data_IF_675916827134
#
_entry.id   IF_675916827134
#
_cell.length_a   1.000
_cell.length_b   1.000
_cell.length_c   1.000
_cell.angle_alpha   90.00
_cell.angle_beta   90.00
_cell.angle_gamma   90.00
#
_symmetry.space_group_name_H-M   'P 1'
#
loop_
_entity.id
_entity.type
_entity.pdbx_description
1 polymer ?
#
# COMPACT_ATOMS: atom_id res chain seq x y z
N UNK A 1 -29.80 -2.37 -16.06
CA UNK A 1 -28.60 -1.91 -15.46
C UNK A 1 -28.88 -0.13 -15.90
N UNK A 2 -30.13 0.13 -15.43
CA UNK A 2 -30.29 1.58 -14.83
C UNK A 2 -31.52 1.93 -13.95
N UNK A 3 -31.28 2.86 -13.37
CA UNK A 3 -32.55 3.63 -12.67
C UNK A 3 -33.00 4.86 -12.90
N UNK A 4 -33.88 4.98 -12.71
CA UNK A 4 -34.74 6.41 -12.53
C UNK A 4 -34.63 6.92 -11.15
N UNK A 5 -33.99 8.45 -11.21
CA UNK A 5 -33.91 9.16 -9.75
C UNK A 5 -34.79 10.63 -10.08
N UNK A 6 -34.91 11.21 -9.16
CA UNK A 6 -35.67 12.58 -9.77
C UNK A 6 -34.85 13.41 -9.35
N UNK A 7 -34.78 14.19 -9.76
CA UNK A 7 -33.65 15.13 -9.78
C UNK A 7 -34.89 16.33 -9.22
N UNK A 8 -34.45 16.33 -7.88
CA UNK A 8 -35.31 17.35 -6.67
C UNK A 8 -35.09 19.44 -7.23
N UNK A 9 -33.90 19.58 -7.98
CA UNK A 9 -33.76 21.02 -8.58
C UNK A 9 -35.20 21.37 -9.98
N UNK A 10 -34.88 20.15 -11.12
CA UNK A 10 -36.01 20.36 -11.98
C UNK A 10 -37.15 19.62 -11.86
N UNK A 11 -37.75 18.85 -11.14
CA UNK A 11 -39.07 17.96 -10.87
C UNK A 11 -38.83 16.67 -12.17
N UNK A 12 -37.71 16.82 -12.61
CA UNK A 12 -37.33 15.60 -13.64
C UNK A 12 -36.89 14.35 -13.61
N UNK A 13 -37.39 13.56 -14.16
CA UNK A 13 -36.59 11.68 -13.53
C UNK A 13 -35.26 11.88 -14.77
N UNK A 14 -34.36 11.39 -14.44
CA UNK A 14 -33.27 10.96 -14.93
C UNK A 14 -32.88 9.69 -14.92
N UNK A 15 -32.44 8.60 -16.00
CA UNK A 15 -31.62 7.94 -15.84
C UNK A 15 -30.39 7.71 -15.54
N UNK A 16 -30.22 7.19 -14.51
CA UNK A 16 -28.72 6.89 -14.50
C UNK A 16 -28.42 5.25 -14.41
N UNK A 17 -27.27 5.19 -15.01
CA UNK A 17 -26.89 3.81 -15.38
C UNK A 17 -26.01 3.15 -14.26
N UNK A 18 -27.03 2.16 -13.29
CA UNK A 18 -25.58 1.15 -12.12
C UNK A 18 -24.46 0.95 -12.24
N UNK A 19 -24.45 0.91 -13.98
CA UNK A 19 -23.32 0.03 -14.62
C UNK A 19 -23.03 1.22 -15.73
N UNK A 20 -21.73 1.98 -15.76
CA UNK A 20 -21.51 2.77 -17.36
C UNK A 20 -21.63 2.15 -18.40
N UNK A 21 -22.37 2.56 -19.48
CA UNK A 21 -22.73 1.96 -21.16
C UNK A 21 -20.89 1.20 -21.70
N UNK A 22 -20.17 1.80 -20.89
CA UNK A 22 -18.69 1.64 -21.56
C UNK A 22 -17.88 0.57 -20.25
N UNK A 23 -18.81 0.13 -19.24
CA UNK A 23 -18.21 -0.95 -18.61
C UNK A 23 -19.20 -2.11 -18.79
N UNK A 24 -20.60 -2.48 -19.28
CA UNK A 24 -21.23 -3.25 -19.60
C UNK A 24 -20.38 -4.11 -19.70
N UNK A 25 -19.25 -4.57 -20.84
CA UNK A 25 -18.76 -5.83 -21.24
C UNK A 25 -17.22 -5.71 -20.78
N UNK A 26 -16.79 -4.52 -20.06
CA UNK A 26 -15.03 -4.73 -19.26
C UNK A 26 -14.87 -5.93 -19.08
N UNK A 27 -15.62 -7.15 -18.51
CA UNK A 27 -14.49 -8.38 -18.27
C UNK A 27 -14.52 -9.25 -19.76
N UNK A 28 -15.63 -8.95 -20.41
CA UNK A 28 -15.23 -9.68 -21.63
C UNK A 28 -14.26 -8.84 -22.48
N UNK A 29 -14.30 -7.84 -22.41
CA UNK A 29 -12.99 -6.85 -23.05
C UNK A 29 -11.54 -7.03 -22.51
N UNK A 30 -11.23 -7.00 -21.06
CA UNK A 30 -10.02 -7.73 -20.37
C UNK A 30 -9.82 -9.25 -20.90
N UNK A 31 -10.85 -9.81 -21.38
CA UNK A 31 -10.41 -11.25 -21.48
C UNK A 31 -9.88 -11.38 -23.20
N UNK A 32 -10.73 -10.50 -23.95
CA UNK A 32 -9.89 -10.43 -25.20
C UNK A 32 -8.40 -9.60 -25.07
N UNK A 33 -8.26 -8.78 -24.21
CA UNK A 33 -6.86 -8.33 -24.31
C UNK A 33 -6.30 -9.40 -23.89
N UNK A 34 -6.38 -9.71 -22.96
CA UNK A 34 -5.46 -10.62 -22.72
C UNK A 34 -5.07 -12.24 -23.46
N UNK A 35 -5.83 -12.08 -24.71
CA UNK A 35 -6.02 -13.42 -25.15
C UNK A 35 -5.06 -13.05 -25.75
N UNK A 36 -5.13 -11.76 -26.77
CA UNK A 36 -4.02 -10.94 -28.03
C UNK A 36 -2.94 -10.73 -27.15
N UNK A 37 -2.94 -10.42 -25.92
CA UNK A 37 -1.58 -10.24 -25.22
C UNK A 37 -0.66 -11.44 -25.29
N UNK A 38 -1.69 -12.42 -25.08
CA UNK A 38 -0.68 -14.20 -25.01
C UNK A 38 -0.30 -14.48 -26.45
N UNK A 39 -1.43 -13.96 -27.54
CA UNK A 39 -1.08 -14.78 -28.79
C UNK A 39 0.42 -13.49 -29.25
N UNK A 40 0.38 -12.30 -29.31
CA UNK A 40 1.63 -11.48 -29.58
C UNK A 40 2.52 -11.83 -28.48
N UNK A 41 2.64 -12.27 -27.46
CA UNK A 41 3.57 -13.19 -26.70
C UNK A 41 4.24 -13.96 -27.55
N UNK A 42 3.41 -15.41 -27.79
CA UNK A 42 3.83 -16.16 -29.21
C UNK A 42 4.75 -16.01 -30.02
N UNK A 43 4.08 -15.10 -31.01
CA UNK A 43 4.54 -14.76 -31.80
C UNK A 43 5.76 -13.98 -31.80
N UNK A 44 6.52 -13.19 -30.87
CA UNK A 44 7.57 -12.61 -30.80
C UNK A 44 8.29 -13.74 -29.95
N UNK A 45 7.82 -14.83 -29.54
CA UNK A 45 8.52 -15.89 -29.01
C UNK A 45 9.22 -16.86 -29.66
N UNK A 46 8.12 -16.61 -30.72
CA UNK A 46 8.68 -17.67 -32.12
C UNK A 46 9.65 -16.65 -33.11
N UNK A 47 9.41 -15.46 -33.26
CA UNK A 47 10.35 -14.85 -33.80
C UNK A 47 11.77 -14.44 -33.03
N UNK A 48 12.19 -14.48 -31.88
CA UNK A 48 13.21 -14.74 -31.10
C UNK A 48 13.98 -15.67 -31.10
N UNK A 49 13.36 -17.10 -31.47
CA UNK A 49 13.88 -18.67 -31.43
C UNK A 49 14.54 -18.78 -32.38
N UNK A 50 14.24 -18.40 -33.58
CA UNK A 50 14.26 -18.25 -34.70
C UNK A 50 15.42 -17.65 -35.19
N UNK A 51 15.71 -16.15 -34.12
CA UNK A 51 16.65 -15.50 -34.63
C UNK A 51 18.01 -16.14 -33.77
N UNK A 52 17.35 -16.74 -32.55
CA UNK A 52 18.30 -17.74 -31.73
C UNK A 52 19.05 -18.86 -32.64
N UNK A 53 18.40 -19.33 -33.66
CA UNK A 53 18.98 -20.45 -34.43
C UNK A 53 19.34 -20.20 -35.45
N UNK A 54 19.22 -18.77 -35.89
CA UNK A 54 20.13 -18.02 -37.48
C UNK A 54 21.06 -18.05 -36.53
N UNK A 55 21.54 -17.35 -35.64
CA UNK A 55 22.72 -16.61 -34.54
C UNK A 55 23.53 -18.21 -34.60
N UNK A 56 22.84 -18.89 -33.92
CA UNK A 56 23.56 -20.22 -34.23
C UNK A 56 24.31 -20.94 -35.31
N UNK A 57 23.96 -21.19 -36.47
CA UNK A 57 23.98 -21.71 -37.08
C UNK A 57 25.12 -20.47 -37.94
N UNK A 58 25.06 -19.08 -37.80
CA UNK A 58 25.85 -18.15 -38.18
C UNK A 58 27.17 -18.35 -37.66
N UNK A 59 27.38 -18.81 -36.20
CA UNK A 59 28.23 -18.84 -35.17
C UNK A 59 29.34 -20.08 -35.87
N UNK A 60 28.58 -20.93 -37.10
CA UNK A 60 29.50 -21.96 -37.53
C UNK A 60 30.29 -21.33 -38.64
N UNK A 61 31.55 -21.39 -38.96
CA UNK A 61 32.57 -20.89 -39.87
C UNK A 61 32.33 -21.08 -41.25
N UNK A 62 30.97 -22.39 -41.60
CA UNK A 62 31.06 -22.65 -42.84
C UNK A 62 30.18 -21.83 -43.16
N UNK A 63 28.84 -21.41 -42.51
CA UNK A 63 27.76 -20.04 -42.88
C UNK A 63 27.97 -18.89 -42.16
N UNK A 64 29.15 -18.69 -41.65
CA UNK A 64 29.84 -16.99 -41.29
C UNK A 64 29.35 -16.15 -42.55
N UNK A 65 29.92 -16.48 -43.79
CA UNK A 65 29.63 -15.21 -44.92
C UNK A 65 28.30 -16.07 -45.74
N UNK A 66 27.30 -16.54 -45.37
CA UNK A 66 25.93 -16.41 -46.59
C UNK A 66 25.11 -15.60 -46.22
N UNK A 67 25.20 -14.75 -46.84
CA UNK A 67 24.62 -13.31 -47.95
C UNK A 67 23.01 -13.70 -47.16
N UNK A 68 22.44 -14.78 -47.86
CA UNK A 68 21.19 -15.11 -47.58
C UNK A 68 20.63 -14.95 -45.90
N UNK A 69 21.36 -15.45 -45.07
CA UNK A 69 21.61 -15.65 -43.87
C UNK A 69 21.50 -14.29 -43.53
N UNK A 70 22.31 -13.33 -43.72
CA UNK A 70 22.03 -11.75 -43.01
C UNK A 70 21.16 -11.87 -43.52
N UNK A 71 20.29 -11.41 -44.95
CA UNK A 71 18.71 -11.19 -45.24
C UNK A 71 18.25 -11.31 -44.12
N UNK A 72 18.00 -12.85 -43.86
CA UNK A 72 17.03 -13.25 -43.18
C UNK A 72 16.66 -12.87 -41.53
N UNK A 73 17.97 -13.12 -40.93
CA UNK A 73 18.49 -12.44 -39.88
C UNK A 73 17.35 -11.18 -39.89
N UNK A 74 17.59 -9.89 -40.45
CA UNK A 74 17.28 -8.63 -40.76
C UNK A 74 15.83 -8.34 -40.75
N UNK A 75 15.29 -9.24 -41.66
CA UNK A 75 13.90 -9.23 -41.84
C UNK A 75 13.45 -9.70 -40.60
N UNK A 76 13.88 -10.84 -39.77
CA UNK A 76 13.24 -11.43 -38.45
C UNK A 76 13.16 -10.23 -37.29
N UNK A 77 14.91 -9.49 -37.07
CA UNK A 77 14.91 -8.33 -36.34
C UNK A 77 13.84 -7.30 -36.68
N UNK A 78 13.27 -7.08 -37.70
CA UNK A 78 11.74 -6.32 -37.63
C UNK A 78 10.99 -6.47 -37.64
N UNK A 79 11.05 -7.46 -37.51
CA UNK A 79 9.39 -8.02 -36.65
C UNK A 79 9.57 -8.08 -35.66
N UNK A 80 10.89 -8.38 -34.83
CA UNK A 80 10.71 -8.38 -33.26
C UNK A 80 10.43 -6.69 -32.74
N UNK A 81 9.68 -6.88 -31.83
CA UNK A 81 9.63 -5.56 -31.28
C UNK A 81 10.22 -4.81 -30.69
N UNK A 82 10.85 -3.82 -30.32
CA UNK A 82 11.59 -3.15 -29.65
C UNK A 82 11.93 -3.52 -28.44
N UNK A 83 10.69 -3.99 -27.46
CA UNK A 83 10.91 -3.57 -26.13
C UNK A 83 11.08 -5.65 -25.77
N UNK A 84 10.58 -6.23 -27.04
CA UNK A 84 11.41 -7.71 -26.94
C UNK A 84 13.18 -7.63 -26.78
N UNK A 85 13.22 -6.97 -28.19
CA UNK A 85 14.89 -6.99 -28.16
C UNK A 85 15.60 -6.42 -26.75
N UNK A 86 15.19 -5.18 -26.28
CA UNK A 86 15.51 -4.50 -24.89
C UNK A 86 16.01 -5.73 -23.85
N UNK A 87 14.72 -6.51 -23.69
CA UNK A 87 14.20 -7.34 -22.81
C UNK A 87 15.80 -8.21 -23.01
N UNK A 88 15.83 -8.73 -24.15
CA UNK A 88 16.80 -9.87 -24.81
C UNK A 88 18.20 -9.46 -24.22
N UNK A 89 18.40 -8.07 -24.76
CA UNK A 89 20.00 -7.25 -24.53
C UNK A 89 20.26 -7.20 -23.30
N UNK A 90 19.46 -7.02 -22.33
CA UNK A 90 19.33 -6.79 -20.77
C UNK A 90 19.34 -8.61 -19.68
N UNK A 91 19.28 -9.37 -20.42
CA UNK A 91 18.90 -10.53 -19.30
C UNK A 91 20.18 -10.81 -19.09
N UNK A 92 21.36 -10.59 -19.69
CA UNK A 92 22.67 -11.17 -18.82
C UNK A 92 22.42 -10.12 -17.28
N UNK A 93 22.38 -9.12 -17.55
CA UNK A 93 22.62 -7.70 -16.81
C UNK A 93 21.37 -8.18 -15.70
N UNK A 94 20.18 -8.51 -16.12
CA UNK A 94 19.16 -9.03 -15.25
C UNK A 94 19.55 -10.09 -14.41
N UNK A 95 20.44 -11.60 -14.54
CA UNK A 95 20.76 -12.22 -14.13
C UNK A 95 21.87 -12.31 -13.28
N UNK A 96 22.96 -10.87 -13.47
CA UNK A 96 23.87 -10.56 -12.76
C UNK A 96 23.50 -9.67 -11.29
N UNK A 97 22.35 -8.96 -11.55
CA UNK A 97 21.82 -8.32 -10.27
C UNK A 97 20.72 -9.11 -9.18
N UNK A 98 20.58 -9.97 -9.69
CA UNK A 98 20.16 -11.03 -9.18
C UNK A 98 20.70 -12.28 -8.10
N UNK A 99 22.31 -12.50 -8.96
CA UNK A 99 23.28 -13.02 -8.28
C UNK A 99 24.17 -12.19 -7.04
N UNK A 100 24.01 -10.91 -7.15
CA UNK A 100 24.80 -10.24 -6.23
C UNK A 100 24.42 -10.20 -4.99
N UNK A 101 25.24 -9.81 -4.06
CA UNK A 101 24.84 -10.17 -2.59
C UNK A 101 23.82 -8.94 -2.49
N UNK A 102 23.57 -7.96 -2.84
CA UNK A 102 22.89 -7.25 -2.67
C UNK A 102 21.62 -6.45 -4.14
N UNK A 103 20.42 -6.73 -3.95
CA UNK A 103 19.53 -6.10 -5.13
C UNK A 103 19.33 -4.84 -4.22
N UNK A 104 19.93 -3.32 -5.66
CA UNK A 104 19.45 -2.10 -4.92
C UNK A 104 18.64 -1.44 -5.88
N UNK A 105 17.76 -0.92 -5.25
CA UNK A 105 16.57 0.33 -6.16
C UNK A 105 16.05 1.71 -5.23
N UNK A 106 16.09 2.24 -6.04
CA UNK A 106 15.62 3.64 -5.66
C UNK A 106 14.22 3.72 -5.58
N UNK A 107 13.88 4.60 -4.02
CA UNK A 107 12.81 4.62 -4.04
C UNK A 107 13.16 6.18 -3.69
N UNK A 108 12.19 6.87 -4.20
CA UNK A 108 12.69 8.65 -4.46
C UNK A 108 14.43 8.77 -4.30
N UNK A 109 14.79 9.50 -3.62
CA UNK A 109 16.44 10.32 -3.84
C UNK A 109 16.95 9.27 -2.67
N UNK A 110 16.03 7.69 -1.95
CA UNK A 110 16.81 7.09 -1.48
C UNK A 110 17.15 5.68 -1.47
N UNK A 111 18.11 5.47 -2.00
CA UNK A 111 19.18 4.16 -2.34
C UNK A 111 18.80 2.66 -0.82
N UNK A 112 18.24 1.77 -1.86
CA UNK A 112 17.69 0.70 -0.26
C UNK A 112 18.28 -0.40 -1.40
N UNK A 113 19.48 -0.82 -0.82
CA UNK A 113 19.82 -2.44 -0.50
C UNK A 113 19.63 -3.88 0.52
N UNK A 114 19.41 -4.36 -0.45
CA UNK A 114 18.18 -5.78 0.48
C UNK A 114 19.02 -7.00 -0.05
N UNK A 115 19.60 -7.42 0.83
CA UNK A 115 20.62 -8.93 0.73
C UNK A 115 19.52 -9.93 -0.16
N UNK A 116 20.21 -10.41 -1.56
CA UNK A 116 19.61 -11.39 -2.41
C UNK A 116 19.16 -12.69 -2.26
N UNK A 117 20.15 -13.48 -0.74
CA UNK A 117 19.88 -14.65 -0.40
C UNK A 117 19.29 -14.22 0.93
N UNK A 118 19.22 -15.45 1.32
CA UNK A 118 18.86 -16.10 3.34
C UNK A 118 19.97 -17.32 2.96
N UNK A 119 20.04 -17.33 4.39
CA UNK A 119 20.67 -18.10 4.84
C UNK A 119 20.06 -18.99 5.94
N UNK A 120 20.39 -20.35 5.60
CA UNK A 120 19.76 -21.87 5.58
C UNK A 120 20.09 -22.16 6.93
N UNK A 121 19.16 -22.82 7.80
CA UNK A 121 20.98 -23.57 9.35
C UNK A 121 21.44 -24.32 9.09
N UNK A 122 22.22 -24.97 7.75
CA UNK A 122 22.74 -25.45 7.16
C UNK A 122 24.24 -24.14 6.70
N UNK A 123 23.82 -22.94 6.77
CA UNK A 123 25.04 -22.01 5.83
C UNK A 123 24.97 -22.12 4.49
N UNK A 124 24.00 -22.82 3.95
CA UNK A 124 23.69 -22.45 2.42
C UNK A 124 22.93 -20.84 1.85
N UNK A 125 23.62 -20.08 0.86
CA UNK A 125 22.90 -19.17 0.11
C UNK A 125 21.72 -19.62 -0.42
N UNK A 126 20.38 -19.19 0.46
CA UNK A 126 19.48 -19.52 -0.86
C UNK A 126 18.76 -18.19 -1.25
N UNK A 127 18.71 -17.79 -2.77
CA UNK A 127 18.54 -17.29 -3.54
C UNK A 127 16.47 -16.85 -3.36
N UNK A 128 16.65 -15.36 -2.91
CA UNK A 128 15.24 -14.97 -2.69
C UNK A 128 14.24 -15.38 -4.18
N UNK A 129 15.10 -14.92 -5.23
CA UNK A 129 14.44 -15.08 -6.42
C UNK A 129 15.36 -16.17 -7.46
N UNK A 130 14.87 -16.86 -7.65
CA UNK A 130 15.29 -17.72 -8.74
C UNK A 130 15.19 -17.89 -10.42
N UNK A 131 16.15 -17.75 -10.90
CA UNK A 131 15.68 -17.01 -12.31
C UNK A 131 16.06 -18.17 -13.16
N UNK A 132 15.14 -18.43 -14.39
CA UNK A 132 15.22 -19.47 -15.52
C UNK A 132 16.75 -19.81 -15.70
N UNK A 133 17.24 -21.23 -15.92
CA UNK A 133 18.50 -21.09 -16.87
C UNK A 133 18.31 -21.29 -18.41
N UNK A 134 17.58 -20.63 -18.85
CA UNK A 134 17.14 -20.66 -20.53
C UNK A 134 18.49 -20.21 -21.21
N UNK A 135 18.36 -20.41 -22.58
CA UNK A 135 19.81 -19.75 -23.01
C UNK A 135 19.21 -19.77 -24.66
N UNK A 136 17.81 -20.05 -24.87
CA UNK A 136 17.30 -19.62 -25.88
C UNK A 136 16.34 -18.93 -25.87
N UNK A 137 16.30 -17.68 -26.90
CA UNK A 137 15.93 -16.29 -26.81
C UNK A 137 14.23 -16.54 -26.70
N UNK A 138 13.56 -17.50 -27.57
CA UNK A 138 12.41 -17.58 -27.54
C UNK A 138 11.65 -18.02 -25.75
N UNK A 139 12.64 -18.70 -25.14
CA UNK A 139 12.06 -19.32 -23.98
C UNK A 139 12.40 -18.00 -22.48
N UNK A 140 13.75 -17.19 -22.92
CA UNK A 140 13.61 -15.97 -22.04
C UNK A 140 12.80 -14.83 -22.28
N UNK A 141 12.39 -14.71 -23.84
CA UNK A 141 11.03 -13.72 -23.74
C UNK A 141 10.14 -13.98 -23.59
N UNK A 142 9.54 -15.37 -23.29
CA UNK A 142 8.23 -15.84 -22.92
C UNK A 142 8.26 -16.18 -21.35
N UNK A 143 9.22 -16.35 -20.77
CA UNK A 143 9.34 -16.09 -19.22
C UNK A 143 9.13 -14.60 -18.86
N UNK A 144 9.91 -13.70 -19.73
CA UNK A 144 9.88 -12.40 -19.30
C UNK A 144 8.56 -11.44 -19.32
N UNK A 145 7.89 -12.03 -20.51
CA UNK A 145 6.04 -11.70 -20.70
C UNK A 145 5.22 -12.30 -20.23
N UNK A 146 5.19 -13.14 -19.58
CA UNK A 146 4.59 -13.99 -18.82
C UNK A 146 4.46 -14.39 -16.79
N UNK A 147 6.11 -14.27 -16.89
CA UNK A 147 6.18 -14.66 -15.29
C UNK A 147 6.68 -13.08 -14.59
N UNK A 148 8.27 -12.91 -15.22
CA UNK A 148 9.25 -11.89 -14.87
C UNK A 148 9.70 -11.96 -13.74
N UNK A 149 10.38 -11.27 -13.13
CA UNK A 149 11.09 -10.74 -12.13
C UNK A 149 10.06 -9.84 -11.11
N UNK A 150 10.88 -9.30 -9.56
CA UNK A 150 9.85 -8.61 -8.98
C UNK A 150 10.19 -7.89 -9.00
N UNK A 151 8.70 -6.71 -8.95
CA UNK A 151 8.68 -5.51 -9.63
C UNK A 151 8.08 -5.06 -11.32
N UNK A 152 8.61 -5.93 -11.96
CA UNK A 152 8.28 -6.14 -13.18
C UNK A 152 6.92 -6.78 -13.70
N UNK A 153 6.30 -5.94 -14.86
CA UNK A 153 5.00 -6.84 -15.22
C UNK A 153 5.25 -8.07 -16.19
N UNK A 154 4.35 -8.89 -16.09
CA UNK A 154 3.88 -9.01 -15.56
C UNK A 154 4.23 -10.42 -14.12
N UNK A 155 4.73 -9.74 -12.90
CA UNK A 155 5.04 -11.04 -12.03
C UNK A 155 4.21 -11.65 -11.31
N UNK A 156 4.47 -12.85 -11.17
CA UNK A 156 3.44 -14.23 -11.17
C UNK A 156 4.06 -15.16 -10.28
N UNK A 157 5.18 -14.58 -9.66
CA UNK A 157 5.38 -16.13 -9.02
C UNK A 157 5.02 -15.34 -7.53
N UNK A 158 4.32 -14.75 -6.96
CA UNK A 158 3.63 -14.59 -5.85
C UNK A 158 4.32 -13.01 -4.86
N UNK A 159 4.41 -13.22 -3.57
CA UNK A 159 5.05 -12.17 -2.66
C UNK A 159 6.15 -11.53 -3.06
N UNK A 160 6.06 -10.12 -3.54
CA UNK A 160 7.58 -9.52 -3.77
C UNK A 160 8.30 -9.43 -2.80
N UNK A 161 9.72 -10.36 -2.65
CA UNK A 161 10.65 -11.09 -1.98
C UNK A 161 11.56 -9.70 -1.07
N UNK A 162 11.67 -8.80 -1.51
CA UNK A 162 12.37 -7.78 -1.37
C UNK A 162 12.56 -6.90 -0.42
N UNK A 163 11.71 -7.23 0.13
CA UNK A 163 11.09 -6.69 1.67
C UNK A 163 12.18 -5.78 2.72
N UNK A 164 12.16 -4.40 3.25
CA UNK A 164 13.16 -4.23 3.87
C UNK A 164 13.25 -4.66 5.27
N UNK A 165 14.83 -4.80 5.23
CA UNK A 165 14.93 -5.76 6.52
C UNK A 165 13.97 -5.18 8.10
N UNK A 166 14.00 -6.05 8.73
CA UNK A 166 13.12 -5.84 10.56
C UNK A 166 11.10 -5.47 9.90
N UNK A 167 11.08 -5.64 8.19
CA UNK A 167 9.86 -5.38 7.81
C UNK A 167 9.05 -7.05 8.21
N UNK A 168 8.59 -6.65 9.56
CA UNK A 168 7.36 -7.93 9.69
C UNK A 168 5.92 -7.60 9.15
N UNK A 169 6.12 -8.46 7.77
CA UNK A 169 4.58 -8.23 7.16
C UNK A 169 2.98 -8.79 7.27
N UNK A 170 3.55 -8.68 8.98
CA UNK A 170 2.10 -8.83 9.75
C UNK A 170 1.50 -7.74 9.96
N UNK A 171 0.07 -8.10 9.41
CA UNK A 171 -1.05 -6.83 9.45
C UNK A 171 -2.01 -7.09 10.77
N UNK A 172 -2.04 -6.45 11.76
CA UNK A 172 -2.84 -6.76 13.18
C UNK A 172 -4.03 -5.60 12.46
N UNK A 173 -5.51 -6.82 12.65
CA UNK A 173 -6.31 -6.49 12.11
C UNK A 173 -7.23 -6.05 13.83
N UNK A 174 -7.97 -5.58 13.91
CA UNK A 174 -8.29 -4.99 15.13
C UNK A 174 -9.79 -4.46 15.05
N UNK A 175 -10.85 -4.42 15.85
CA UNK A 175 -12.15 -3.22 16.16
C UNK A 175 -13.06 -3.82 16.73
N UNK A 176 -13.26 -3.11 18.30
CA UNK A 176 -13.80 -3.44 19.06
C UNK A 176 -14.26 -2.37 19.73
N UNK A 177 -15.07 -2.47 20.40
CA UNK A 177 -16.16 -1.59 21.35
C UNK A 177 -15.61 0.09 21.21
N UNK A 178 -15.28 0.76 22.40
CA UNK A 178 -14.79 1.94 21.96
C UNK A 178 -13.14 2.23 21.67
N UNK A 179 -12.85 3.56 21.67
CA UNK A 179 -11.61 3.66 20.70
C UNK A 179 -10.37 2.55 21.56
N UNK A 180 -10.62 3.08 22.71
CA UNK A 180 -9.41 3.19 24.20
C UNK A 180 -9.62 0.97 24.00
N UNK A 181 -10.33 0.47 23.95
CA UNK A 181 -10.48 -0.75 23.75
C UNK A 181 -9.76 -1.49 22.81
N UNK A 182 -10.03 -1.05 21.33
CA UNK A 182 -9.47 -1.16 19.95
C UNK A 182 -7.76 -0.92 20.00
N UNK A 183 -7.82 0.19 21.00
CA UNK A 183 -6.16 0.99 21.31
C UNK A 183 -5.44 0.03 22.25
N UNK A 184 -6.09 -0.43 23.22
CA UNK A 184 -5.05 -1.81 23.92
C UNK A 184 -5.02 -2.55 23.60
N UNK A 185 -6.06 -3.00 22.47
CA UNK A 185 -6.06 -4.23 21.78
C UNK A 185 -4.62 -4.51 20.84
N UNK A 186 -4.49 -3.07 19.91
CA UNK A 186 -3.60 -2.78 19.63
C UNK A 186 -2.07 -3.14 19.85
N UNK A 187 -2.15 -2.09 20.78
CA UNK A 187 -0.65 -2.63 21.82
C UNK A 187 -0.32 -4.03 22.30
N UNK A 188 -1.36 -4.49 22.63
CA UNK A 188 -1.16 -6.03 22.91
C UNK A 188 -0.70 -6.89 21.87
N UNK A 189 -1.53 -6.74 20.58
CA UNK A 189 -0.86 -7.75 19.87
C UNK A 189 0.24 -6.78 18.83
N UNK A 190 0.99 -5.64 18.57
CA UNK A 190 1.95 -5.31 18.47
C UNK A 190 3.21 -5.00 19.45
N UNK A 191 2.92 -6.13 20.29
CA UNK A 191 4.06 -5.36 21.42
C UNK A 191 5.33 -6.52 21.15
N UNK A 192 6.52 -5.60 21.12
CA UNK A 192 7.88 -6.56 20.33
C UNK A 192 8.26 -6.48 18.78
N UNK A 193 7.33 -5.97 18.23
CA UNK A 193 7.15 -6.39 16.19
C UNK A 193 8.47 -4.53 16.26
N UNK A 194 8.44 -4.90 15.31
CA UNK A 194 10.01 -3.68 14.19
C UNK A 194 8.49 -2.78 13.82
N UNK A 195 7.81 -3.00 13.26
CA UNK A 195 6.67 -2.38 12.66
C UNK A 195 5.31 -2.16 12.91
N UNK A 196 4.94 -1.45 12.92
CA UNK A 196 2.84 -1.63 13.51
C UNK A 196 2.29 -1.07 12.44
N UNK A 197 1.92 -2.06 11.67
CA UNK A 197 0.51 -2.18 10.47
C UNK A 197 -0.88 -2.76 10.99
N UNK A 198 -1.69 -1.73 11.20
CA UNK A 198 -2.72 -1.56 11.95
C UNK A 198 -3.69 -1.70 11.24
N UNK A 199 -4.53 -2.37 10.87
CA UNK A 199 -5.88 -2.82 10.29
C UNK A 199 -7.42 -2.65 11.03
N UNK A 200 -7.51 -1.20 10.95
CA UNK A 200 -8.72 -0.98 11.73
C UNK A 200 -10.27 -1.34 11.20
N UNK A 201 -11.17 -2.02 11.89
CA UNK A 201 -12.28 -2.38 11.44
C UNK A 201 -13.19 -1.32 12.58
N UNK A 202 -14.03 -0.49 11.14
CA UNK A 202 -15.10 0.09 12.10
C UNK A 202 -16.70 -0.68 12.00
N UNK A 203 -17.44 -0.25 13.39
CA UNK A 203 -18.58 -0.85 13.38
C UNK A 203 -19.73 -0.24 12.57
N UNK A 204 -20.60 -0.54 12.25
CA UNK A 204 -21.78 -0.10 11.35
C UNK A 204 -21.89 0.85 11.64
N UNK A 205 -22.34 1.51 12.75
CA UNK A 205 -22.39 2.67 13.33
C UNK A 205 -21.81 3.81 12.57
N UNK A 206 -20.31 3.63 12.61
CA UNK A 206 -19.78 4.12 11.80
C UNK A 206 -19.23 3.93 10.74
N UNK A 207 -19.48 2.91 9.90
CA UNK A 207 -19.41 2.95 8.52
C UNK A 207 -20.63 3.36 7.54
N UNK A 208 -21.90 3.64 8.48
CA UNK A 208 -22.98 4.56 7.56
C UNK A 208 -22.48 6.27 8.10
N UNK A 209 -21.53 6.57 9.15
CA UNK A 209 -21.71 7.62 9.49
C UNK A 209 -22.60 8.49 10.30
N UNK A 210 -23.01 7.52 11.43
CA UNK A 210 -24.43 7.75 12.44
C UNK A 210 -23.89 8.17 13.81
N UNK A 211 -23.60 9.15 14.33
CA UNK A 211 -23.46 9.07 15.80
C UNK A 211 -23.92 7.87 16.80
N UNK A 212 -23.21 7.69 17.58
CA UNK A 212 -23.65 6.41 18.44
C UNK A 212 -24.96 6.90 19.50
N UNK A 213 -26.02 5.95 19.63
CA UNK A 213 -27.36 6.80 20.24
C UNK A 213 -28.04 5.36 20.67
N UNK A 214 -28.90 5.64 21.75
CA UNK A 214 -29.69 4.35 22.08
C UNK A 214 -31.34 4.60 21.37
N UNK A 215 -31.24 4.07 20.10
CA UNK A 215 -32.01 3.43 18.87
C UNK A 215 -32.34 2.02 18.77
N UNK A 216 -33.63 1.97 18.85
CA UNK A 216 -33.56 0.41 18.31
C UNK A 216 -32.96 0.10 17.13
N UNK A 217 -32.62 0.94 15.96
CA UNK A 217 -31.84 0.44 14.47
C UNK A 217 -30.54 0.10 15.29
N UNK A 218 -29.62 0.99 15.46
CA UNK A 218 -28.71 1.00 15.88
C UNK A 218 -27.78 0.59 17.60
N UNK A 219 -28.92 0.24 18.44
CA UNK A 219 -28.55 -0.19 19.39
C UNK A 219 -27.97 -1.86 19.65
N UNK A 220 -27.18 -2.17 20.38
CA UNK A 220 -26.29 -3.45 20.17
C UNK A 220 -25.26 -3.29 18.78
N UNK A 221 -25.09 -2.68 18.06
CA UNK A 221 -24.40 -2.02 16.85
C UNK A 221 -23.45 -1.47 17.06
N UNK A 222 -23.50 -0.56 18.08
CA UNK A 222 -22.06 0.18 18.40
C UNK A 222 -21.17 -0.77 19.04
N UNK A 223 -19.63 -0.04 18.85
CA UNK A 223 -18.30 -1.09 19.23
C UNK A 223 -19.09 -3.06 18.77
N UNK A 224 -19.53 -3.36 17.89
CA UNK A 224 -20.01 -4.45 17.89
C UNK A 224 -19.33 -4.86 16.31
N UNK A 225 -18.68 -5.87 16.32
CA UNK A 225 -17.90 -6.12 14.51
C UNK A 225 -16.45 -4.92 14.15
N UNK A 226 -16.36 -4.05 15.32
CA UNK A 226 -15.71 -3.11 14.49
C UNK A 226 -15.73 -2.03 15.95
N UNK A 227 -14.89 -1.12 15.77
CA UNK A 227 -14.25 0.32 16.45
C UNK A 227 -15.73 0.96 16.42
N UNK A 228 -16.26 2.15 17.12
CA UNK A 228 -17.38 3.18 17.52
C UNK A 228 -16.15 4.44 17.49
N UNK A 229 -16.28 4.87 16.16
CA UNK A 229 -15.54 6.23 16.08
C UNK A 229 -16.56 7.28 15.90
N UNK A 230 -16.56 8.17 16.20
CA UNK A 230 -17.83 9.47 15.96
C UNK A 230 -16.42 10.63 15.99
N UNK A 231 -15.80 11.23 16.87
CA UNK A 231 -14.89 12.13 17.43
C UNK A 231 -13.69 12.01 16.83
N UNK A 232 -12.95 13.19 15.98
CA UNK A 232 -11.89 13.56 16.22
C UNK A 232 -10.63 12.87 17.20
N UNK A 233 -11.40 13.36 18.95
CA UNK A 233 -10.57 12.46 20.04
C UNK A 233 -11.35 11.09 19.91
N UNK A 234 -11.91 10.28 19.77
CA UNK A 234 -12.14 9.14 19.86
C UNK A 234 -10.77 8.41 18.32
N UNK A 235 -10.60 9.18 17.60
CA UNK A 235 -9.35 8.79 16.32
C UNK A 235 -7.55 9.18 16.81
N UNK A 236 -7.62 10.15 18.21
CA UNK A 236 -6.62 10.13 19.14
C UNK A 236 -6.54 9.18 19.83
N UNK A 237 -7.45 8.53 20.51
CA UNK A 237 -7.17 8.12 21.47
C UNK A 237 -6.80 6.00 20.74
N UNK A 238 -7.90 5.43 19.75
CA UNK A 238 -7.93 4.66 18.83
C UNK A 238 -6.44 4.66 18.75
N UNK A 239 -5.25 5.37 18.15
CA UNK A 239 -4.06 5.24 17.86
C UNK A 239 -3.02 6.24 18.68
N UNK A 240 -3.29 6.33 19.76
CA UNK A 240 -2.43 6.73 21.20
C UNK A 240 -1.45 5.77 21.25
N UNK A 241 -0.25 6.24 21.17
CA UNK A 241 1.24 5.80 21.34
C UNK A 241 1.18 5.16 20.20
N UNK A 242 0.75 5.27 19.12
CA UNK A 242 1.55 4.83 18.05
C UNK A 242 2.12 6.31 16.80
N UNK A 243 2.83 6.26 16.58
CA UNK A 243 3.33 7.69 15.68
C UNK A 243 3.21 7.02 14.20
N UNK A 244 2.21 7.64 14.03
CA UNK A 244 1.56 7.86 12.66
C UNK A 244 2.18 8.28 11.61
N UNK A 245 3.22 9.18 12.10
CA UNK A 245 4.40 9.73 10.97
C UNK A 245 5.11 8.84 10.85
N UNK A 246 6.02 7.93 11.49
CA UNK A 246 6.75 6.94 11.63
C UNK A 246 6.55 6.16 10.48
N UNK A 247 7.77 5.54 9.92
CA UNK A 247 8.18 5.36 8.22
C UNK A 247 7.85 3.75 9.04
N UNK A 248 7.86 3.21 9.97
CA UNK A 248 7.59 1.71 10.94
C UNK A 248 5.96 1.58 11.10
N UNK A 249 5.42 3.06 11.12
CA UNK A 249 4.16 2.61 11.34
C UNK A 249 2.78 2.88 10.04
N UNK A 250 2.16 2.24 9.96
CA UNK A 250 1.53 2.02 8.83
C UNK A 250 -0.55 2.01 9.20
N UNK A 251 -1.21 2.38 8.99
CA UNK A 251 -2.55 2.22 9.16
C UNK A 251 -3.54 1.89 7.75
N UNK A 252 -4.33 0.82 8.09
CA UNK A 252 -5.40 0.72 6.77
C UNK A 252 -6.50 0.97 7.52
N UNK A 253 -7.80 1.37 6.86
CA UNK A 253 -8.95 1.95 7.54
C UNK A 253 -10.04 0.70 6.34
N UNK A 254 -10.79 0.15 7.22
CA UNK A 254 -11.99 -0.56 6.26
C UNK A 254 -13.84 0.63 6.72
N UNK A 255 -13.46 1.64 5.62
CA UNK A 255 -14.42 2.32 5.76
C UNK A 255 -15.05 2.68 4.70
N UNK A 256 -16.17 3.10 4.14
CA UNK A 256 -16.71 3.82 3.02
C UNK A 256 -17.58 4.92 2.93
N UNK A 257 -19.09 4.98 3.53
CA UNK A 257 -19.47 6.20 3.29
C UNK A 257 -18.44 7.45 3.82
N UNK A 258 -18.17 7.93 5.18
CA UNK A 258 -17.60 8.41 5.62
C UNK A 258 -16.11 9.02 5.54
N UNK A 259 -16.12 7.91 4.45
CA UNK A 259 -14.24 7.94 4.33
C UNK A 259 -13.42 9.03 4.24
N UNK A 260 -14.01 10.36 3.47
CA UNK A 260 -14.02 11.66 3.75
C UNK A 260 -13.26 11.87 5.13
N UNK A 261 -14.55 11.86 5.85
CA UNK A 261 -14.12 12.44 7.05
C UNK A 261 -13.38 11.18 8.38
N UNK A 262 -13.61 10.28 8.38
CA UNK A 262 -12.37 9.55 8.94
C UNK A 262 -11.06 9.35 8.21
N UNK A 263 -10.97 9.70 7.03
CA UNK A 263 -9.44 10.59 6.64
C UNK A 263 -9.32 11.55 7.23
N UNK A 264 -10.21 12.90 7.45
CA UNK A 264 -9.90 14.59 7.89
C UNK A 264 -9.27 13.76 9.65
N UNK A 265 -10.36 12.82 10.21
CA UNK A 265 -9.78 12.24 11.61
C UNK A 265 -7.75 12.13 11.84
N UNK A 266 -8.17 11.12 10.87
CA UNK A 266 -6.56 10.31 10.78
C UNK A 266 -5.70 11.86 10.93
N UNK A 267 -6.10 12.32 9.59
CA UNK A 267 -4.92 13.34 9.40
C UNK A 267 -4.46 14.04 10.36
N UNK A 268 -5.42 14.61 10.68
CA UNK A 268 -5.38 15.69 12.42
C UNK A 268 -5.28 15.20 13.38
N UNK A 269 -5.17 13.76 13.65
CA UNK A 269 -4.52 12.92 14.34
C UNK A 269 -3.43 13.05 14.63
N UNK A 270 -2.54 12.44 12.90
CA UNK A 270 -1.53 12.73 12.72
C UNK A 270 -0.50 14.24 12.99
N UNK A 271 -0.99 15.14 12.96
CA UNK A 271 -0.77 16.39 13.09
C UNK A 271 -0.73 16.68 14.81
N UNK A 272 -1.33 16.60 15.01
CA UNK A 272 -1.68 16.53 16.52
C UNK A 272 -0.78 16.04 17.11
N UNK A 273 -0.52 14.58 16.90
CA UNK A 273 0.72 14.05 17.51
C UNK A 273 2.41 14.21 17.60
N UNK A 274 2.68 15.33 15.92
CA UNK A 274 3.74 16.22 15.84
C UNK A 274 3.59 17.37 16.19
N UNK A 275 2.64 18.23 16.68
CA UNK A 275 2.80 19.07 17.90
C UNK A 275 2.62 18.70 19.05
N UNK A 276 1.96 17.84 19.71
CA UNK A 276 2.82 17.31 20.97
C UNK A 276 3.94 17.11 20.76
N UNK A 277 4.76 16.27 19.81
CA UNK A 277 6.31 15.88 20.00
C UNK A 277 6.67 17.24 19.74
N UNK A 278 6.56 18.62 19.43
CA UNK A 278 7.15 19.84 19.67
C UNK A 278 6.95 20.10 21.17
N UNK A 279 5.40 19.96 21.43
CA UNK A 279 4.78 20.82 22.68
C UNK A 279 6.74 19.97 23.94
N UNK A 280 6.41 18.48 23.83
CA UNK A 280 7.48 18.11 24.95
C UNK A 280 8.81 18.74 24.66
N UNK A 281 9.30 18.04 23.45
CA UNK A 281 10.84 18.63 22.97
C UNK A 281 10.80 20.45 23.38
N UNK A 282 10.20 20.79 23.21
CA UNK A 282 10.23 22.52 23.89
C UNK A 282 10.14 23.04 25.09
N UNK A 283 9.39 21.78 26.07
CA UNK A 283 9.60 21.78 27.05
C UNK A 283 8.24 22.63 27.95
N UNK A 284 6.90 22.83 26.85
CA UNK A 284 5.84 23.85 27.06
C UNK A 284 4.87 23.15 27.18
N UNK A 285 4.77 22.04 28.08
CA UNK A 285 3.65 20.87 28.20
C UNK A 285 2.65 21.86 29.45
N UNK A 286 2.97 22.25 30.36
CA UNK A 286 2.90 22.64 31.58
C UNK A 286 1.80 24.37 31.02
N UNK A 287 2.62 24.90 29.84
CA UNK A 287 2.21 26.17 29.57
C UNK A 287 0.78 25.74 28.46
N UNK A 288 1.08 24.60 27.29
CA UNK A 288 0.13 24.65 26.83
C UNK A 288 -1.06 23.70 27.83
N UNK A 289 -0.97 22.94 28.75
CA UNK A 289 -2.24 22.70 29.87
C UNK A 289 -3.03 23.29 30.30
N UNK A 290 -2.53 24.55 30.57
CA UNK A 290 -3.14 26.08 30.80
C UNK A 290 -3.60 25.86 29.90
N UNK A 291 -3.72 26.66 29.16
CA UNK A 291 -4.32 26.97 27.45
C UNK A 291 -5.19 26.25 27.73
N UNK A 292 -5.29 24.81 27.59
CA UNK A 292 -6.12 23.51 27.44
C UNK A 292 -7.17 23.82 28.44
N UNK A 293 -6.84 24.01 29.95
CA UNK A 293 -7.48 24.42 31.02
C UNK A 293 -8.28 26.04 31.15
N UNK A 294 -8.10 27.03 30.31
CA UNK A 294 -9.05 27.96 30.49
C UNK A 294 -9.78 27.62 29.35
N UNK A 295 -9.87 26.93 27.73
CA UNK A 295 -10.36 26.65 26.96
C UNK A 295 -12.00 26.11 27.65
N UNK A 296 -11.85 24.66 28.08
CA UNK A 296 -12.79 24.37 28.70
C UNK A 296 -13.37 24.94 30.02
N UNK A 297 -12.94 25.48 30.87
CA UNK A 297 -13.35 26.41 31.96
C UNK A 297 -14.32 27.56 30.97
N UNK A 298 -13.73 27.75 30.05
CA UNK A 298 -14.75 28.90 29.27
C UNK A 298 -16.18 28.30 28.61
N UNK A 299 -16.15 27.18 28.14
CA UNK A 299 -17.08 26.51 27.37
C UNK A 299 -17.29 25.99 28.66
N UNK A 300 -17.69 25.52 29.84
CA UNK A 300 -18.35 24.91 31.09
C UNK A 300 -18.65 23.73 30.58
N UNK A 301 -17.28 22.78 29.94
CA UNK A 301 -17.44 21.78 29.83
C UNK A 301 -16.39 20.76 30.30
N UNK A 302 -16.28 19.28 30.36
CA UNK A 302 -15.55 18.52 30.99
C UNK A 302 -14.40 18.60 29.55
N UNK A 303 -13.30 18.06 30.22
CA UNK A 303 -12.10 17.82 28.63
C UNK A 303 -12.25 16.25 28.63
N UNK A 304 -12.12 15.94 27.51
CA UNK A 304 -11.96 14.64 27.14
C UNK A 304 -11.00 14.06 27.82
N UNK A 305 -11.39 12.50 28.00
CA UNK A 305 -9.67 11.83 28.73
C UNK A 305 -10.01 10.48 28.01
N UNK A 306 -8.58 9.55 28.06
CA UNK A 306 -8.40 8.12 27.49
C UNK A 306 -9.33 7.31 28.68
N UNK A 307 -9.99 6.48 28.72
CA UNK A 307 -10.70 5.59 30.12
C UNK A 307 -9.95 4.57 30.32
N UNK A 308 -9.30 4.72 31.58
CA UNK A 308 -8.64 3.50 31.65
C UNK A 308 -7.04 3.76 32.14
N UNK A 309 -6.14 2.70 32.20
CA UNK A 309 -5.05 2.84 32.22
C UNK A 309 -4.67 2.44 30.73
N UNK A 310 -3.52 3.27 30.42
CA UNK A 310 -2.41 3.02 28.78
C UNK A 310 -2.30 1.27 29.28
N UNK A 311 -2.08 1.02 28.05
CA UNK A 311 -1.53 -0.49 27.75
C UNK A 311 0.14 -0.55 27.56
N UNK A 312 0.48 -1.41 27.85
CA UNK A 312 1.95 -1.34 27.80
C UNK A 312 2.05 -1.36 26.40
N UNK A 313 3.92 -0.77 26.02
CA UNK A 313 4.12 0.15 25.47
C UNK A 313 3.13 1.56 24.66
N UNK A 314 2.45 2.10 24.96
CA UNK A 314 1.93 3.14 25.03
C UNK A 314 2.38 4.70 26.01
N UNK A 315 2.66 5.11 25.25
CA UNK A 315 3.56 6.33 25.69
C UNK A 315 2.70 7.38 26.14
N UNK A 316 1.72 7.22 25.67
CA UNK A 316 0.54 8.18 25.52
C UNK A 316 0.48 9.42 24.46
N UNK A 317 1.23 9.38 23.26
CA UNK A 317 1.55 9.90 22.30
C UNK A 317 0.05 10.26 21.51
N UNK A 318 -0.25 11.84 21.72
CA UNK A 318 -1.79 11.66 20.71
C UNK A 318 -2.88 12.28 21.71
N UNK A 319 -2.71 12.60 23.52
CA UNK A 319 -3.68 12.18 24.48
C UNK A 319 -3.34 13.77 24.70
N UNK A 320 -2.31 14.25 24.92
CA UNK A 320 -2.33 15.83 25.65
C UNK A 320 -3.10 16.72 25.03
N UNK A 321 -3.33 16.69 23.78
CA UNK A 321 -4.35 17.44 22.32
C UNK A 321 -5.63 16.69 22.73
N UNK A 322 -6.21 16.07 23.93
CA UNK A 322 -7.45 15.49 23.56
C UNK A 322 -8.55 17.16 24.19
N UNK A 323 -9.48 16.99 23.00
CA UNK A 323 -10.46 18.01 23.32
C UNK A 323 -9.58 19.45 22.53
N UNK A 324 -9.10 19.54 22.16
CA UNK A 324 -8.30 20.41 21.52
C UNK A 324 -7.18 20.28 20.33
N UNK A 325 -7.42 21.06 19.09
CA UNK A 325 -6.31 21.05 18.00
C UNK A 325 -4.95 21.52 18.26
N UNK A 326 -3.87 21.37 17.55
CA UNK A 326 -2.52 22.12 17.75
C UNK A 326 -2.97 23.43 17.39
N UNK A 327 -3.69 23.84 16.68
CA UNK A 327 -3.75 25.04 16.11
C UNK A 327 -4.18 26.50 17.03
N UNK A 328 -5.06 25.23 17.91
CA UNK A 328 -5.87 26.19 18.98
C UNK A 328 -4.83 26.57 20.07
N UNK A 329 -3.49 25.80 20.28
CA UNK A 329 -2.87 26.25 21.65
C UNK A 329 -1.74 26.35 21.06
N UNK A 330 -0.74 26.19 19.79
CA UNK A 330 0.12 26.66 19.29
C UNK A 330 0.18 28.15 18.43
N UNK A 331 1.32 28.66 18.34
CA UNK A 331 1.91 30.13 17.47
C UNK A 331 1.35 29.57 15.82
N UNK A 332 0.42 30.19 15.14
CA UNK A 332 0.13 30.22 13.62
C UNK A 332 1.60 29.84 12.86
N UNK A 333 2.78 30.34 13.17
CA UNK A 333 4.31 29.89 12.76
C UNK A 333 4.50 28.45 13.35
N UNK A 334 4.54 28.44 14.30
CA UNK A 334 4.84 26.60 14.32
C UNK A 334 4.49 26.03 14.10
N UNK A 335 2.88 25.99 14.03
CA UNK A 335 2.29 25.03 13.67
C UNK A 335 2.05 24.88 12.24
N UNK A 336 2.31 25.67 11.53
CA UNK A 336 2.54 25.89 9.99
C UNK A 336 3.88 25.02 9.29
N UNK A 337 4.97 24.95 10.33
CA UNK A 337 5.96 24.35 10.26
C UNK A 337 5.64 22.52 10.22
#
# INVERSE_FOLDING_TARGET
>A
NWQSTLNLRTGNSEKIYIIPPARVRYLSDITKTNRDYDTWVKEQAEIAQDLYALDRIKSFPKFKTLEKLDEEIKEKQLKLHPECKQILDAWEKTKQDYKNEFYVFKVRDKEIKIKTHTESLSHLQIPKVALPKYESWGDILKWNLQENVPGEFPYTAGVFPFKREGEDPTRMFAGEGGPERTNKRFHYVSLGLPAKRLSTAFDSVTLYGEDPAIRPDIYGKIGNSGVSICTLDDAKKLYSGFDLCSPNTSVSMTINGPAATICAFFMNTAIDQQCEKYIRENNIVDEVKKKIDEIYKSKNAKRPAYAGALPDGNDGLGLLLLGVTGDQVLDKEVYAK
#
